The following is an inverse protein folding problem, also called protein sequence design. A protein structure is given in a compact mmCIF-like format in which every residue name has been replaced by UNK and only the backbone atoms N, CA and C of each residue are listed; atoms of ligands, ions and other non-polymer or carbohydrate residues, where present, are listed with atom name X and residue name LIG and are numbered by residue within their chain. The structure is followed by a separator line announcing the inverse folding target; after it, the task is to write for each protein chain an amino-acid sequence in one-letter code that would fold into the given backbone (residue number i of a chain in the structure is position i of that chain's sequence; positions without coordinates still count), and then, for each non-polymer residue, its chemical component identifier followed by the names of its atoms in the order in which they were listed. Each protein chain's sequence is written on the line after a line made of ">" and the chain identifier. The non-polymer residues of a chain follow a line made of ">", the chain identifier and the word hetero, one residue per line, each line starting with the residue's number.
data_IF_733350446657
#
_entry.id   IF_733350446657
#
_cell.length_a   1.000
_cell.length_b   1.000
_cell.length_c   1.000
_cell.angle_alpha   90.00
_cell.angle_beta   90.00
_cell.angle_gamma   90.00
#
_symmetry.space_group_name_H-M   'P 1'
#
loop_
_entity.id
_entity.type
_entity.pdbx_description
1 polymer ?
#
# COMPACT_ATOMS: atom_id res chain seq x y z
N UNK A 1 12.71 7.10 -9.33
CA UNK A 1 13.20 5.74 -10.38
C UNK A 1 14.66 5.79 -9.96
N UNK A 2 15.53 6.83 -10.13
CA UNK A 2 16.59 6.61 -9.10
C UNK A 2 17.02 6.29 -7.84
N UNK A 3 15.97 6.97 -7.17
CA UNK A 3 15.91 6.70 -5.84
C UNK A 3 15.36 5.19 -5.34
N UNK A 4 14.53 4.47 -6.77
CA UNK A 4 14.49 3.22 -5.91
C UNK A 4 15.68 2.26 -6.18
N UNK A 5 16.40 2.35 -7.07
CA UNK A 5 17.53 1.82 -7.46
C UNK A 5 18.69 2.07 -6.22
N UNK A 6 19.02 3.42 -6.07
CA UNK A 6 20.05 3.67 -5.05
C UNK A 6 19.53 3.17 -3.53
N UNK A 7 18.26 2.72 -3.21
CA UNK A 7 18.03 2.23 -2.22
C UNK A 7 18.09 0.92 -2.29
N UNK A 8 18.02 0.27 -3.29
CA UNK A 8 18.17 -1.49 -3.52
C UNK A 8 17.24 -1.74 -2.86
N UNK A 9 15.69 -1.22 -3.42
CA UNK A 9 14.80 -1.63 -3.02
C UNK A 9 13.88 -2.83 -3.91
N UNK A 10 13.03 -3.93 -3.33
CA UNK A 10 12.62 -5.02 -4.34
C UNK A 10 10.90 -4.64 -4.50
N UNK A 11 10.43 -3.76 -3.60
CA UNK A 11 9.01 -3.47 -3.83
C UNK A 11 8.92 -2.19 -3.21
N UNK A 12 8.49 -1.13 -3.67
CA UNK A 12 8.40 0.60 -2.85
C UNK A 12 6.66 0.52 -3.28
N UNK A 13 6.15 1.24 -2.06
CA UNK A 13 4.42 1.69 -2.04
C UNK A 13 4.77 3.20 -2.22
N UNK A 14 4.23 3.14 -3.26
CA UNK A 14 4.06 4.80 -3.54
C UNK A 14 2.58 5.39 -3.32
N UNK A 15 2.41 6.30 -2.69
CA UNK A 15 0.92 7.13 -1.71
C UNK A 15 1.07 8.60 -3.15
N UNK A 16 -0.22 9.46 -3.13
CA UNK A 16 -0.51 10.10 -4.58
C UNK A 16 0.07 10.16 -5.68
N UNK A 17 -0.01 9.33 -6.66
CA UNK A 17 0.44 8.23 -7.80
C UNK A 17 -0.54 9.57 -8.60
N UNK A 18 -1.83 10.35 -8.05
CA UNK A 18 -2.54 11.30 -9.01
C UNK A 18 -3.27 10.71 -10.35
N UNK A 19 -2.93 9.20 -10.53
CA UNK A 19 -2.99 8.43 -11.79
C UNK A 19 -4.41 8.18 -11.90
N UNK A 20 -5.29 8.50 -12.88
CA UNK A 20 -6.48 7.82 -13.47
C UNK A 20 -7.19 6.17 -13.54
N UNK A 21 -7.71 5.76 -13.46
CA UNK A 21 -7.73 3.88 -13.31
C UNK A 21 -7.40 3.36 -12.46
N UNK A 22 -7.08 2.21 -12.52
CA UNK A 22 -6.15 1.25 -12.05
C UNK A 22 -5.64 0.40 -13.62
N UNK A 23 -4.26 0.10 -13.15
CA UNK A 23 -3.95 -0.70 -13.98
C UNK A 23 -2.30 -0.91 -13.81
N UNK A 24 -1.52 -1.94 -14.88
CA UNK A 24 -0.54 -2.06 -14.72
C UNK A 24 0.81 -1.40 -15.80
N UNK A 25 1.84 -0.75 -15.29
CA UNK A 25 2.29 -0.02 -16.36
C UNK A 25 3.85 -0.65 -16.69
N UNK A 26 4.96 -0.70 -17.47
CA UNK A 26 6.28 -0.92 -17.74
C UNK A 26 7.23 0.32 -17.41
N UNK A 27 7.92 0.56 -16.30
CA UNK A 27 8.38 1.72 -15.92
C UNK A 27 9.96 1.58 -17.55
N UNK A 28 10.76 2.53 -17.54
CA UNK A 28 11.51 2.50 -18.21
C UNK A 28 12.71 1.59 -17.82
N UNK A 29 13.57 1.24 -17.13
CA UNK A 29 13.87 0.63 -16.39
C UNK A 29 14.17 -0.93 -15.88
N UNK A 30 12.52 -1.43 -16.70
CA UNK A 30 11.95 -2.70 -16.96
C UNK A 30 11.72 -3.25 -15.60
N UNK A 31 11.20 -1.98 -14.25
CA UNK A 31 10.33 -2.28 -13.36
C UNK A 31 8.86 -2.37 -13.61
N UNK A 32 8.21 -2.80 -12.76
CA UNK A 32 6.58 -3.04 -12.78
C UNK A 32 6.21 -1.75 -12.11
N UNK A 33 5.05 -0.90 -12.20
CA UNK A 33 4.36 -0.06 -11.48
C UNK A 33 2.55 -0.64 -11.43
N UNK A 34 1.96 -1.14 -10.23
CA UNK A 34 0.68 -1.70 -10.40
C UNK A 34 0.06 -0.10 -9.67
N UNK A 35 -0.77 0.56 -10.07
CA UNK A 35 -1.08 1.35 -9.44
C UNK A 35 -2.75 1.17 -9.49
N UNK A 36 -3.44 1.91 -8.76
CA UNK A 36 -5.01 2.43 -8.22
C UNK A 36 -5.01 3.89 -8.16
N UNK A 37 -5.84 4.53 -8.76
CA UNK A 37 -5.88 5.77 -8.89
C UNK A 37 -7.85 6.24 -9.54
N UNK A 38 -7.81 7.22 -8.80
CA UNK A 38 -9.37 8.20 -9.03
C UNK A 38 -9.97 7.92 -10.18
N UNK A 39 -11.10 7.24 -10.62
CA UNK A 39 -11.95 7.47 -11.59
C UNK A 39 -11.91 8.52 -12.94
N UNK A 40 -11.67 8.35 -14.09
CA UNK A 40 -11.17 9.67 -14.98
C UNK A 40 -12.73 11.39 -14.34
N UNK A 41 -13.70 10.97 -14.31
CA UNK A 41 -14.50 12.15 -13.75
C UNK A 41 -14.42 13.00 -12.52
N UNK A 42 -13.28 12.06 -11.62
CA UNK A 42 -13.11 13.18 -10.33
C UNK A 42 -12.15 13.67 -9.90
N UNK A 43 -11.85 14.78 -9.43
CA UNK A 43 -10.16 15.52 -9.32
C UNK A 43 -9.31 14.47 -9.07
N UNK A 44 -8.01 14.72 -9.80
CA UNK A 44 -7.32 13.58 -9.18
C UNK A 44 -6.28 14.29 -7.56
N UNK A 45 -7.02 13.87 -6.64
CA UNK A 45 -6.55 14.12 -5.59
C UNK A 45 -5.92 12.24 -4.64
N UNK A 46 -6.14 11.41 -5.31
CA UNK A 46 -5.52 10.30 -4.59
C UNK A 46 -4.79 9.08 -5.41
N UNK A 47 -4.96 8.13 -5.26
CA UNK A 47 -3.78 7.01 -5.59
C UNK A 47 -2.77 6.29 -5.16
N UNK A 48 -2.63 5.16 -5.04
CA UNK A 48 -2.03 4.22 -4.68
C UNK A 48 -1.02 3.94 -6.16
N UNK A 49 0.04 3.21 -5.84
CA UNK A 49 1.05 2.13 -6.30
C UNK A 49 2.33 1.37 -5.78
N UNK A 50 1.86 0.13 -6.48
CA UNK A 50 3.60 -0.94 -5.66
C UNK A 50 4.55 -0.63 -6.86
N UNK A 51 5.59 -0.17 -6.92
CA UNK A 51 6.70 -0.19 -7.90
C UNK A 51 7.45 -1.97 -7.27
N UNK A 52 7.59 -2.82 -8.24
CA UNK A 52 8.00 -3.95 -8.09
C UNK A 52 9.26 -4.29 -9.03
N UNK A 53 10.69 -4.53 -8.42
CA UNK A 53 11.56 -4.97 -8.93
C UNK A 53 11.59 -5.43 -10.29
N UNK A 54 12.13 -5.84 -11.46
CA UNK A 54 11.96 -6.50 -12.47
C UNK A 54 12.16 -8.38 -12.04
N UNK A 55 13.22 -8.07 -10.82
CA UNK A 55 13.44 -10.08 -10.82
C UNK A 55 12.18 -10.61 -10.08
N UNK A 56 10.86 -9.72 -9.26
CA UNK A 56 9.73 -10.46 -8.70
C UNK A 56 8.65 -10.40 -9.80
N UNK A 57 8.65 -9.36 -10.75
CA UNK A 57 7.84 -9.61 -11.94
C UNK A 57 7.00 -11.12 -12.12
N UNK A 58 7.70 -12.11 -12.66
CA UNK A 58 7.45 -13.20 -12.74
C UNK A 58 6.79 -14.07 -11.69
N UNK A 59 6.81 -13.68 -10.01
CA UNK A 59 6.50 -13.75 -9.01
C UNK A 59 4.93 -13.32 -8.65
N UNK A 60 5.00 -12.34 -9.76
CA UNK A 60 3.97 -11.93 -8.73
C UNK A 60 2.54 -12.51 -9.45
N UNK A 61 1.51 -13.07 -8.54
CA UNK A 61 0.41 -14.03 -9.00
C UNK A 61 -0.70 -13.32 -8.60
N UNK A 62 -1.39 -12.11 -8.30
CA UNK A 62 -2.38 -11.57 -8.15
C UNK A 62 -2.15 -9.89 -7.73
N UNK A 63 -3.14 -8.96 -8.18
CA UNK A 63 -3.22 -7.64 -7.81
C UNK A 63 -4.91 -7.34 -7.42
N UNK A 64 -4.98 -6.53 -6.95
CA UNK A 64 -6.57 -5.68 -6.89
C UNK A 64 -6.28 -4.64 -5.91
N UNK A 65 -7.06 -3.45 -6.88
CA UNK A 65 -7.45 -2.54 -6.43
C UNK A 65 -8.60 -2.19 -5.71
N UNK A 66 -8.83 -2.16 -4.68
CA UNK A 66 -9.85 -2.49 -4.08
C UNK A 66 -10.45 -0.70 -3.75
N UNK A 67 -10.00 0.05 -3.56
CA UNK A 67 -10.37 1.35 -3.83
C UNK A 67 -9.00 2.39 -4.31
N UNK A 68 -8.88 3.61 -4.67
CA UNK A 68 -8.35 4.67 -5.16
C UNK A 68 -7.15 4.91 -3.67
N UNK A 69 -7.43 4.43 -2.44
CA UNK A 69 -6.25 4.25 -1.42
C UNK A 69 -5.79 3.09 -1.17
N UNK A 70 -6.19 1.73 -1.55
CA UNK A 70 -6.30 0.44 -1.24
C UNK A 70 -5.88 -0.67 -2.03
N UNK A 71 -4.49 -1.16 -2.36
CA UNK A 71 -3.92 -1.96 -3.73
C UNK A 71 -3.19 -3.03 -2.87
N UNK A 72 -3.58 -3.89 -3.08
CA UNK A 72 -3.40 -5.26 -2.79
C UNK A 72 -2.59 -5.86 -3.93
N UNK A 73 -1.25 -6.94 -4.09
CA UNK A 73 -0.25 -7.30 -4.95
C UNK A 73 0.46 -8.56 -4.00
N UNK A 74 -0.68 -9.88 -4.29
CA UNK A 74 0.06 -10.85 -4.02
C UNK A 74 1.30 -11.64 -5.38
N UNK A 75 2.25 -11.88 -4.16
CA UNK A 75 3.87 -12.65 -4.80
C UNK A 75 4.02 -14.13 -4.48
N UNK A 76 3.74 -14.91 -5.04
CA UNK A 76 4.07 -16.43 -4.92
C UNK A 76 5.39 -16.15 -5.26
N UNK A 77 6.52 -17.01 -4.23
CA UNK A 77 7.34 -17.73 -4.62
C UNK A 77 7.54 -19.27 -5.28
N UNK A 78 8.78 -19.81 -6.21
CA UNK A 78 8.90 -21.00 -6.39
C UNK A 78 8.29 -21.90 -5.03
N UNK A 79 9.28 -21.51 -4.32
CA UNK A 79 9.36 -22.27 -2.97
C UNK A 79 7.92 -22.58 -1.87
N UNK A 80 6.73 -22.16 -2.71
CA UNK A 80 5.45 -22.21 -2.72
C UNK A 80 5.06 -21.14 -0.89
N UNK A 81 5.85 -20.48 -0.73
CA UNK A 81 5.88 -19.26 -0.07
C UNK A 81 5.31 -18.04 -0.55
N UNK A 82 4.11 -17.37 0.53
CA UNK A 82 2.87 -16.48 -0.34
C UNK A 82 3.68 -15.19 0.57
N UNK A 83 3.34 -14.07 -0.20
CA UNK A 83 3.35 -12.96 0.49
C UNK A 83 2.28 -11.71 0.02
N UNK A 84 1.73 -11.04 0.72
CA UNK A 84 0.76 -9.77 -0.28
C UNK A 84 1.01 -8.52 1.00
N UNK A 85 1.30 -7.75 -0.01
CA UNK A 85 1.35 -6.29 -0.29
C UNK A 85 0.59 -5.54 -0.42
N UNK A 86 0.09 -4.85 0.77
CA UNK A 86 -1.40 -4.04 0.82
C UNK A 86 -0.70 -2.53 0.87
N UNK A 87 -0.71 -1.81 -0.58
CA UNK A 87 0.15 -0.66 -0.23
C UNK A 87 -1.70 0.69 0.18
N UNK A 88 -1.10 1.61 0.90
CA UNK A 88 -2.14 2.41 1.59
C UNK A 88 -1.75 4.09 1.74
N UNK A 89 -2.94 5.10 1.16
CA UNK A 89 -2.71 6.24 1.25
C UNK A 89 -4.02 6.44 2.13
N UNK A 90 -4.38 6.39 3.32
CA UNK A 90 -4.94 7.03 4.09
C UNK A 90 -5.80 8.53 3.75
N UNK A 91 -6.61 8.48 4.71
CA UNK A 91 -7.68 10.10 4.32
C UNK A 91 -6.89 10.79 5.41
N UNK A 92 -7.55 11.86 4.49
CA UNK A 92 -6.55 13.28 5.10
C UNK A 92 -7.20 13.44 6.53
N UNK A 93 -6.46 14.00 7.92
CA UNK A 93 -6.66 14.22 9.10
C UNK A 93 -8.15 15.34 9.58
N UNK A 94 -8.44 16.39 8.17
CA UNK A 94 -9.92 17.04 7.97
C UNK A 94 -10.74 16.75 7.67
N UNK A 95 -10.53 15.13 7.11
CA UNK A 95 -11.95 14.58 6.26
C UNK A 95 -12.81 13.99 7.42
N UNK A 96 -13.91 13.72 6.79
CA UNK A 96 -15.07 13.10 7.88
C UNK A 96 -15.05 11.80 8.01
N UNK A 97 -15.30 11.69 9.82
CA UNK A 97 -15.23 10.40 10.17
C UNK A 97 -15.85 9.22 9.39
N UNK A 98 -17.12 9.22 8.73
CA UNK A 98 -17.72 8.44 8.10
C UNK A 98 -16.65 7.42 6.88
N UNK A 99 -15.53 8.47 6.09
CA UNK A 99 -14.58 8.39 5.04
C UNK A 99 -13.49 7.55 5.77
N UNK A 100 -13.27 8.53 7.25
CA UNK A 100 -12.25 7.35 7.94
C UNK A 100 -12.61 5.95 8.32
N UNK A 101 -13.88 5.81 8.80
CA UNK A 101 -14.13 4.50 9.28
C UNK A 101 -14.81 3.88 8.06
N UNK A 102 -14.93 4.16 6.80
CA UNK A 102 -14.99 3.59 5.52
C UNK A 102 -13.65 3.17 5.21
N UNK A 103 -12.29 3.41 5.16
CA UNK A 103 -11.13 3.05 4.87
C UNK A 103 -10.64 2.54 5.69
N UNK A 104 -10.79 2.73 7.10
CA UNK A 104 -10.49 1.48 8.02
C UNK A 104 -10.98 0.14 8.18
N UNK A 105 -11.94 0.30 8.07
CA UNK A 105 -12.93 -1.07 7.76
C UNK A 105 -12.83 -1.97 6.90
N UNK A 106 -12.54 -1.03 4.96
CA UNK A 106 -12.26 -1.79 3.79
C UNK A 106 -10.46 -2.11 4.28
N UNK A 107 -10.07 -1.62 4.77
CA UNK A 107 -8.17 -1.88 5.07
C UNK A 107 -8.17 -2.98 5.74
N UNK A 108 -9.16 -3.43 7.10
CA UNK A 108 -9.17 -4.32 7.98
C UNK A 108 -9.94 -5.98 7.09
N UNK A 109 -10.39 -5.18 6.32
CA UNK A 109 -11.36 -7.10 5.02
C UNK A 109 -10.12 -6.96 4.19
N UNK A 110 -9.55 -6.44 3.76
CA UNK A 110 -8.18 -6.63 3.02
C UNK A 110 -7.40 -7.07 3.62
N UNK A 111 -7.02 -6.82 4.66
CA UNK A 111 -6.07 -7.24 5.87
C UNK A 111 -6.05 -9.30 6.00
N UNK A 112 -7.49 -9.17 6.70
CA UNK A 112 -8.10 -10.33 6.99
C UNK A 112 -8.36 -11.48 5.78
N UNK A 113 -8.53 -11.08 4.54
CA UNK A 113 -8.73 -12.11 3.49
C UNK A 113 -7.59 -12.25 2.81
N UNK A 114 -6.26 -11.40 3.20
CA UNK A 114 -4.97 -11.74 2.31
C UNK A 114 -4.65 -12.94 3.09
N UNK A 115 -4.26 -13.74 1.95
CA UNK A 115 -2.91 -14.74 2.27
C UNK A 115 -1.58 -14.41 2.29
N UNK A 116 -1.03 -15.54 3.54
CA UNK A 116 0.78 -15.66 3.95
C UNK A 116 1.08 -14.51 4.58
N UNK A 117 2.13 -13.98 4.56
CA UNK A 117 2.65 -12.94 5.37
C UNK A 117 2.24 -11.74 4.31
N UNK A 118 1.53 -10.93 5.49
CA UNK A 118 1.20 -9.31 4.68
C UNK A 118 1.78 -8.34 5.73
N UNK A 119 2.36 -7.85 4.38
CA UNK A 119 3.09 -6.38 5.07
C UNK A 119 2.34 -4.99 3.84
N UNK A 120 1.66 -4.53 4.67
CA UNK A 120 0.95 -3.22 4.78
C UNK A 120 1.96 -1.74 5.02
N UNK A 121 1.84 -1.48 3.26
CA UNK A 121 2.77 -0.28 3.41
C UNK A 121 2.36 0.93 2.71
N UNK A 122 2.96 2.40 3.11
CA UNK A 122 2.56 3.46 2.69
C UNK A 122 1.71 4.77 3.51
N UNK A 123 1.42 5.40 3.44
CA UNK A 123 0.66 6.43 4.07
C UNK A 123 -0.34 6.26 4.67
N UNK A 124 -0.64 6.19 6.12
CA UNK A 124 -1.81 6.02 6.54
C UNK A 124 -2.31 7.33 7.14
N UNK A 125 -1.87 8.59 7.22
CA UNK A 125 -2.15 9.87 7.61
C UNK A 125 -2.81 9.53 9.06
N UNK A 126 -2.06 8.74 9.61
CA UNK A 126 -2.35 8.48 11.13
C UNK A 126 -1.47 8.45 12.02
N UNK A 127 -1.32 8.52 13.16
CA UNK A 127 -0.38 8.50 14.32
C UNK A 127 -0.91 7.60 15.32
N UNK A 128 0.49 6.98 15.14
CA UNK A 128 0.59 5.80 16.90
C UNK A 128 0.56 6.12 17.47
N UNK A 129 -0.06 6.15 18.74
CA UNK A 129 -0.34 6.89 20.20
C UNK A 129 1.03 6.23 21.07
N UNK A 130 1.17 6.77 21.70
CA UNK A 130 2.38 6.54 23.08
C UNK A 130 1.96 5.18 23.36
N UNK A 131 3.31 4.50 23.16
CA UNK A 131 3.27 2.90 23.47
C UNK A 131 2.98 2.42 25.16
N UNK A 132 2.29 1.75 24.89
CA UNK A 132 0.88 1.15 26.32
C UNK A 132 1.45 0.03 26.66
N UNK A 133 1.64 -0.52 27.93
CA UNK A 133 2.16 -1.90 28.14
C UNK A 133 1.41 -3.01 27.40
N UNK A 134 0.18 -2.69 26.83
CA UNK A 134 -0.45 -3.84 26.27
C UNK A 134 0.09 -4.17 24.64
N UNK A 135 0.93 -2.63 24.38
CA UNK A 135 1.80 -3.23 22.75
C UNK A 135 3.20 -3.01 22.62
N UNK A 136 3.31 -3.65 23.88
CA UNK A 136 5.35 -3.02 24.16
C UNK A 136 6.09 -3.94 22.61
N UNK A 137 5.96 -4.26 21.82
CA UNK A 137 6.47 -5.02 21.16
C UNK A 137 5.85 -4.78 19.39
N UNK A 138 5.03 -3.66 19.99
CA UNK A 138 4.99 -3.23 18.01
C UNK A 138 4.54 -1.93 18.06
N UNK A 139 4.31 -1.36 19.02
CA UNK A 139 4.54 0.61 19.17
C UNK A 139 5.90 0.87 19.50
N UNK A 140 6.70 1.57 18.76
CA UNK A 140 7.76 2.55 19.22
C UNK A 140 7.92 3.18 20.01
N UNK A 141 9.03 3.75 20.51
CA UNK A 141 9.17 4.95 21.66
C UNK A 141 8.82 6.21 21.22
N UNK A 142 8.59 6.70 19.70
CA UNK A 142 8.35 7.90 19.38
C UNK A 142 7.08 8.41 19.01
N UNK A 143 5.88 7.72 19.24
CA UNK A 143 4.47 8.20 19.76
C UNK A 143 4.28 8.84 20.18
N UNK A 144 3.06 9.97 20.21
CA UNK A 144 2.58 11.15 20.77
C UNK A 144 1.67 10.87 21.64
N UNK A 145 1.81 11.35 22.41
CA UNK A 145 1.05 11.58 23.55
C UNK A 145 -0.65 12.27 23.39
N UNK A 146 -1.71 11.56 23.72
CA UNK A 146 -2.92 12.21 23.45
C UNK A 146 -3.23 13.44 24.44
#
# INVERSE_FOLDING_TARGET
>A
MQEFQNAGLDILAVSETKKKNKGVMELENGHLLIYSGVENNKRAAAGVGCIIHQKLIQSVSKWEAHTERILSVEIKKRDGKQMTVICVYGPDEDEKAEIKDTFWEELTLVTEESKGIVYVLGDFNSRVGKKDGRYNTVIGQYGENK
#
